data_IF_423582053931
#
_entry.id   IF_423582053931
#
_cell.length_a   1.000
_cell.length_b   1.000
_cell.length_c   1.000
_cell.angle_alpha   90.00
_cell.angle_beta   90.00
_cell.angle_gamma   90.00
#
_symmetry.space_group_name_H-M   'P 1'
#
loop_
_entity.id
_entity.type
_entity.pdbx_description
1 polymer ?
#
# COMPACT_ATOMS: atom_id res chain seq x y z
N UNK A 1 -11.45 2.03 0.38
CA UNK A 1 -10.61 2.35 1.38
C UNK A 1 -11.49 3.54 2.39
N UNK A 2 -12.22 4.25 2.17
CA UNK A 2 -12.98 5.41 3.10
C UNK A 2 -13.16 4.79 4.57
N UNK A 3 -12.56 5.59 5.19
CA UNK A 3 -12.99 4.81 6.87
C UNK A 3 -12.29 4.13 7.33
N UNK A 4 -11.10 3.80 6.84
CA UNK A 4 -10.12 3.04 7.34
C UNK A 4 -9.04 3.34 7.49
N UNK A 5 -8.59 2.89 8.91
CA UNK A 5 -6.69 3.36 9.08
C UNK A 5 -5.85 3.28 8.43
N UNK A 6 -4.50 4.11 8.62
CA UNK A 6 -3.41 4.29 7.59
C UNK A 6 -2.83 3.49 7.23
N UNK A 7 -2.52 2.35 8.56
CA UNK A 7 -2.05 1.32 8.78
C UNK A 7 -2.57 -0.21 7.53
N UNK A 8 -4.30 0.16 7.49
CA UNK A 8 -4.67 -1.17 6.88
C UNK A 8 -4.37 -0.50 5.20
N UNK A 9 -4.11 0.83 5.46
CA UNK A 9 -4.32 1.04 3.77
C UNK A 9 -2.38 0.41 3.18
N UNK A 10 -1.96 0.72 4.28
CA UNK A 10 -0.16 0.37 4.03
C UNK A 10 0.03 -1.26 3.71
N UNK A 11 -0.83 -1.45 4.44
CA UNK A 11 -0.78 -3.24 4.03
C UNK A 11 -1.31 -3.99 2.71
N UNK A 12 -2.72 -2.95 2.57
CA UNK A 12 -2.74 -3.74 1.27
C UNK A 12 -2.14 -3.04 0.26
N UNK A 13 -1.62 -1.72 0.40
CA UNK A 13 -0.92 -1.94 -0.81
C UNK A 13 0.59 -2.24 -0.90
N UNK A 14 1.00 -2.50 0.02
CA UNK A 14 2.26 -3.88 0.68
C UNK A 14 1.44 -5.23 -0.15
N UNK A 15 0.42 -5.85 -0.11
CA UNK A 15 0.16 -7.21 -0.36
C UNK A 15 -0.23 -6.67 -2.35
N UNK A 16 -0.52 -5.99 -2.34
CA UNK A 16 -0.41 -5.35 -3.99
C UNK A 16 0.51 -5.34 -4.73
N UNK A 17 1.70 -4.53 -3.81
CA UNK A 17 2.88 -4.52 -4.51
C UNK A 17 3.54 -5.92 -4.28
N UNK A 18 3.28 -6.78 -3.73
CA UNK A 18 4.11 -8.71 -3.55
C UNK A 18 3.38 -9.12 -4.75
N UNK A 19 1.93 -8.76 -5.14
CA UNK A 19 1.81 -9.17 -6.45
C UNK A 19 2.32 -9.21 -7.57
N UNK A 20 1.92 -7.90 -7.81
CA UNK A 20 2.91 -6.88 -8.77
C UNK A 20 3.44 -5.17 -8.09
N UNK A 21 4.48 -5.43 -8.46
CA UNK A 21 4.95 -3.72 -8.31
C UNK A 21 4.65 -2.90 -8.70
N UNK A 22 4.05 -3.12 -9.80
CA UNK A 22 3.32 -1.43 -10.76
C UNK A 22 1.76 -2.07 -10.16
N UNK A 23 1.36 -2.56 -10.02
CA UNK A 23 -0.21 -2.31 -9.42
C UNK A 23 0.24 -1.84 -7.41
N UNK A 24 0.81 -2.24 -6.75
CA UNK A 24 1.14 -1.88 -5.68
C UNK A 24 1.46 -0.10 -5.67
N UNK A 25 2.33 0.21 -6.48
CA UNK A 25 2.29 1.65 -6.85
C UNK A 25 1.43 2.56 -7.31
N UNK A 26 0.50 1.86 -8.14
CA UNK A 26 -0.88 2.66 -8.89
C UNK A 26 -1.72 2.67 -7.42
N UNK A 27 -2.14 1.51 -6.86
CA UNK A 27 -2.90 1.85 -5.73
C UNK A 27 -2.48 2.65 -4.85
N UNK A 28 -1.13 2.46 -4.19
CA UNK A 28 -0.51 3.98 -3.54
C UNK A 28 -0.95 5.40 -4.11
N UNK A 29 -0.86 5.58 -5.34
CA UNK A 29 -0.91 6.80 -6.39
C UNK A 29 -2.53 6.88 -5.91
N UNK A 30 -3.31 6.09 -5.97
CA UNK A 30 -4.98 6.21 -5.84
C UNK A 30 -5.58 6.63 -5.25
N UNK A 31 -4.66 6.73 -3.47
CA UNK A 31 -4.64 6.80 -2.20
C UNK A 31 -4.19 7.79 -1.50
N UNK A 32 -3.81 7.97 -2.41
CA UNK A 32 -2.62 9.53 -2.69
C UNK A 32 -1.29 9.62 -1.32
N UNK A 33 -0.78 8.01 -1.30
CA UNK A 33 0.04 7.65 -0.10
C UNK A 33 1.25 7.77 -1.09
N UNK A 34 2.91 8.21 -0.70
CA UNK A 34 4.23 7.91 -1.76
C UNK A 34 3.90 6.46 -0.84
N UNK A 35 4.65 5.45 -1.87
CA UNK A 35 5.22 4.34 -1.88
C UNK A 35 6.15 3.91 -0.91
N UNK A 36 7.07 5.44 -0.59
CA UNK A 36 8.28 5.25 0.00
C UNK A 36 8.27 5.10 1.51
N UNK A 37 6.99 5.48 1.90
CA UNK A 37 6.54 5.71 2.84
C UNK A 37 5.46 3.95 3.92
N UNK A 38 5.22 3.66 2.81
CA UNK A 38 5.17 2.05 2.72
C UNK A 38 6.14 1.01 3.30
N UNK A 39 6.52 0.51 4.53
CA UNK A 39 6.85 -1.07 4.66
C UNK A 39 6.93 -1.45 4.01
N UNK A 40 7.37 -2.29 2.91
CA UNK A 40 7.18 -3.23 1.91
C UNK A 40 7.25 -4.91 2.10
N UNK A 41 8.54 -4.61 3.40
CA UNK A 41 8.84 -5.92 3.62
C UNK A 41 8.29 -6.16 5.28
N UNK A 42 7.69 -5.22 5.73
CA UNK A 42 7.01 -6.06 7.47
C UNK A 42 6.03 -7.10 7.40
N UNK A 43 6.25 -8.10 7.72
CA UNK A 43 5.60 -9.21 8.51
C UNK A 43 4.28 -8.73 9.28
N UNK A 44 3.23 -8.54 7.67
CA UNK A 44 2.07 -8.49 8.60
C UNK A 44 1.08 -9.37 9.44
#
# INVERSE_FOLDING_TARGET
>A
MDGTTDEVKYRHIRHCYKADPDYGKGVAKALGIDINDVDLEAAD
#
